data_IF_207428626136
#
_entry.id   IF_207428626136
#
_cell.length_a   1.000
_cell.length_b   1.000
_cell.length_c   1.000
_cell.angle_alpha   90.00
_cell.angle_beta   90.00
_cell.angle_gamma   90.00
#
_symmetry.space_group_name_H-M   'P 1'
#
loop_
_entity.id
_entity.type
_entity.pdbx_description
1 polymer ?
#
# COMPACT_ATOMS: atom_id res chain seq x y z
N UNK A 1 9.00 -4.40 13.87
CA UNK A 1 7.81 -4.11 13.10
C UNK A 1 8.75 -4.45 11.88
N UNK A 2 7.71 -5.81 11.52
CA UNK A 2 8.38 -6.92 10.28
C UNK A 2 6.98 -6.63 8.89
N UNK A 3 6.61 -5.34 8.94
CA UNK A 3 5.42 -5.50 7.75
C UNK A 3 6.26 -4.94 6.56
N UNK A 4 7.78 -5.18 6.50
CA UNK A 4 8.28 -4.35 5.13
C UNK A 4 8.79 -6.18 4.69
N UNK A 5 8.71 -7.17 4.92
CA UNK A 5 9.09 -8.50 4.58
C UNK A 5 8.71 -9.18 3.88
N UNK A 6 8.71 -8.73 2.50
CA UNK A 6 8.32 -9.35 1.09
C UNK A 6 8.36 -11.04 1.36
N UNK A 7 7.30 -11.88 0.64
CA UNK A 7 7.75 -12.99 0.30
C UNK A 7 9.21 -13.64 0.25
N UNK A 8 9.69 -14.61 0.79
CA UNK A 8 10.78 -15.34 0.47
C UNK A 8 12.24 -14.24 1.56
N UNK A 9 11.65 -13.29 2.03
CA UNK A 9 12.45 -12.32 2.89
C UNK A 9 12.73 -13.30 4.34
N UNK A 10 13.26 -12.38 5.30
CA UNK A 10 13.25 -12.85 6.85
C UNK A 10 14.02 -12.19 7.39
N UNK A 11 13.78 -12.00 8.60
CA UNK A 11 14.25 -10.93 9.69
C UNK A 11 14.67 -12.00 10.87
N UNK A 12 16.05 -11.94 11.75
CA UNK A 12 15.91 -12.35 12.94
C UNK A 12 16.18 -11.33 13.84
N UNK A 13 15.71 -11.85 15.16
CA UNK A 13 15.24 -11.30 16.53
C UNK A 13 15.99 -12.01 17.15
N UNK A 14 17.08 -11.64 18.20
CA UNK A 14 17.49 -12.63 19.80
C UNK A 14 17.05 -11.56 20.82
N UNK A 15 16.85 -12.43 21.34
CA UNK A 15 16.98 -11.68 23.23
C UNK A 15 17.84 -12.61 24.04
N UNK A 16 18.16 -11.54 25.47
CA UNK A 16 18.90 -12.91 26.01
C UNK A 16 17.91 -12.96 27.04
N UNK A 17 18.38 -14.38 27.99
CA UNK A 17 18.08 -14.54 29.24
C UNK A 17 19.05 -14.79 30.38
N UNK A 18 18.35 -14.93 31.17
CA UNK A 18 19.28 -15.57 32.61
C UNK A 18 18.31 -15.79 33.10
N UNK A 19 19.21 -17.28 33.74
CA UNK A 19 18.46 -18.36 35.21
C UNK A 19 19.41 -17.89 36.37
N UNK A 20 18.77 -18.59 37.59
CA UNK A 20 19.05 -18.82 38.44
C UNK A 20 18.79 -19.45 39.27
N UNK A 21 19.78 -20.71 40.09
CA UNK A 21 19.44 -21.75 41.46
C UNK A 21 19.34 -20.71 42.35
N UNK A 22 19.04 -19.38 42.42
CA UNK A 22 19.55 -18.64 44.08
C UNK A 22 20.71 -18.35 44.72
N UNK A 23 22.52 -18.93 43.84
CA UNK A 23 23.20 -18.42 44.24
C UNK A 23 23.93 -17.95 43.06
N UNK A 24 23.85 -19.15 42.29
CA UNK A 24 24.96 -18.04 41.08
C UNK A 24 23.80 -18.50 39.85
N UNK A 25 24.35 -17.40 38.47
CA UNK A 25 23.39 -17.20 37.43
C UNK A 25 24.04 -17.28 36.44
N UNK A 26 23.13 -17.50 35.31
CA UNK A 26 23.83 -18.75 33.43
C UNK A 26 23.09 -17.36 32.37
N UNK A 27 23.59 -16.78 31.86
CA UNK A 27 22.75 -16.35 30.50
C UNK A 27 22.83 -17.22 29.44
N UNK A 28 22.21 -16.63 28.39
CA UNK A 28 21.89 -17.27 27.18
C UNK A 28 20.67 -16.72 26.15
N UNK A 29 20.25 -17.33 25.26
CA UNK A 29 20.17 -16.21 23.76
C UNK A 29 18.99 -17.46 23.50
N UNK A 30 17.48 -16.38 22.93
CA UNK A 30 16.99 -17.23 22.57
C UNK A 30 16.84 -16.27 20.93
N UNK A 31 16.77 -16.72 19.41
CA UNK A 31 16.59 -16.32 18.53
C UNK A 31 15.38 -16.36 17.66
N UNK A 32 14.27 -15.63 17.28
CA UNK A 32 13.20 -16.03 16.67
C UNK A 32 13.64 -15.97 15.07
N UNK A 33 13.22 -16.41 14.06
CA UNK A 33 13.53 -16.32 12.66
C UNK A 33 11.73 -15.51 12.21
N UNK A 34 11.67 -14.56 11.95
CA UNK A 34 10.42 -14.09 10.80
C UNK A 34 10.36 -14.27 9.57
N UNK A 35 9.57 -14.93 8.97
CA UNK A 35 9.79 -14.73 7.36
C UNK A 35 8.58 -13.73 7.02
N UNK A 36 8.79 -13.03 6.08
CA UNK A 36 8.14 -11.91 5.28
C UNK A 36 7.02 -13.12 4.52
N UNK A 37 6.02 -11.93 4.40
CA UNK A 37 4.74 -12.78 3.50
C UNK A 37 4.98 -11.23 1.95
N UNK A 38 3.79 -11.49 1.31
CA UNK A 38 3.64 -10.49 0.36
C UNK A 38 2.05 -9.37 1.09
N UNK A 39 2.58 -8.25 1.33
CA UNK A 39 1.55 -7.57 1.74
C UNK A 39 0.29 -6.53 0.82
N UNK A 40 -0.70 -6.34 1.14
CA UNK A 40 -1.75 -5.97 0.09
C UNK A 40 -1.46 -4.58 0.12
N UNK A 41 -1.69 -3.92 -0.85
CA UNK A 41 -1.50 -2.57 -0.86
C UNK A 41 -2.65 -1.39 0.21
N UNK A 42 -2.37 -0.11 0.47
CA UNK A 42 -3.70 0.56 1.16
C UNK A 42 -3.52 1.41 0.63
N UNK A 43 -5.33 2.00 0.70
CA UNK A 43 -6.05 3.23 -0.30
C UNK A 43 -6.14 3.83 0.76
N UNK A 44 -6.27 5.03 0.46
CA UNK A 44 -6.63 5.98 1.11
C UNK A 44 -7.60 6.97 0.62
N UNK A 45 -8.62 7.33 1.09
CA UNK A 45 -9.79 7.99 0.29
C UNK A 45 -9.20 9.57 0.15
N UNK A 46 -9.80 10.05 -1.48
CA UNK A 46 -9.16 11.46 -1.88
C UNK A 46 -10.54 12.12 -2.07
N UNK A 47 -10.04 13.88 -1.79
CA UNK A 47 -11.14 14.55 -1.72
C UNK A 47 -10.61 15.70 -2.69
N UNK A 48 -11.35 16.15 -3.00
CA UNK A 48 -11.25 17.19 -4.41
C UNK A 48 -13.01 18.10 -3.93
N UNK A 49 -12.19 19.54 -4.48
CA UNK A 49 -13.82 20.30 -4.84
C UNK A 49 -13.25 21.28 -6.06
N UNK A 50 -14.61 21.69 -6.95
CA UNK A 50 -13.86 22.79 -8.03
C UNK A 50 -15.41 23.08 -8.43
N UNK A 51 -15.49 24.61 -8.64
CA UNK A 51 -16.22 25.26 -9.44
C UNK A 51 -17.45 24.22 -10.45
N UNK A 52 -18.61 24.61 -10.57
CA UNK A 52 -19.12 24.23 -12.05
C UNK A 52 -18.43 24.44 -13.22
N UNK A 53 -18.67 23.51 -13.94
CA UNK A 53 -17.58 23.66 -15.56
C UNK A 53 -16.13 23.47 -15.22
N UNK A 54 -15.81 23.53 -14.36
CA UNK A 54 -14.08 23.62 -14.00
C UNK A 54 -13.70 22.54 -13.90
N UNK A 55 -12.70 21.73 -15.14
CA UNK A 55 -11.98 20.26 -14.80
C UNK A 55 -11.17 20.03 -13.71
N UNK A 56 -11.25 19.15 -12.87
CA UNK A 56 -10.20 18.86 -12.09
C UNK A 56 -9.69 17.64 -12.44
N UNK A 57 -8.04 17.74 -12.63
CA UNK A 57 -7.23 16.77 -12.46
C UNK A 57 -6.00 16.87 -11.62
N UNK A 58 -5.52 15.47 -11.34
CA UNK A 58 -4.42 14.89 -10.62
C UNK A 58 -3.87 14.02 -10.16
N UNK A 59 -3.02 13.12 -9.19
CA UNK A 59 -3.21 11.51 -8.61
C UNK A 59 -3.39 11.33 -7.94
N UNK A 60 -4.63 10.15 -7.87
CA UNK A 60 -5.03 9.40 -6.76
C UNK A 60 -4.40 8.36 -6.10
N UNK A 61 -3.41 8.11 -5.90
CA UNK A 61 -2.32 7.05 -5.77
C UNK A 61 -0.86 7.98 -4.95
N UNK A 62 -1.23 9.16 -4.77
CA UNK A 62 -0.14 10.12 -3.56
C UNK A 62 -0.17 9.89 -2.44
N UNK A 63 -1.28 9.32 -2.14
CA UNK A 63 -1.54 9.15 -0.32
C UNK A 63 -1.76 7.49 -0.25
N UNK A 64 -1.34 6.74 -1.50
CA UNK A 64 -1.60 5.32 -1.01
C UNK A 64 -0.35 4.78 -1.11
N UNK A 65 -0.41 3.75 -0.59
CA UNK A 65 0.83 3.08 -0.03
C UNK A 65 1.22 1.24 -0.50
N UNK A 66 2.12 0.76 -0.76
CA UNK A 66 2.50 -0.74 -0.41
C UNK A 66 3.23 -1.03 1.01
N UNK A 67 3.20 -2.07 1.98
CA UNK A 67 3.77 -1.70 2.43
C UNK A 67 5.32 -2.53 2.18
N UNK A 68 5.48 -3.27 1.75
CA UNK A 68 6.49 -3.81 0.45
C UNK A 68 7.30 -2.63 -0.33
N UNK A 69 6.58 -1.65 -0.45
CA UNK A 69 7.12 -0.63 -1.37
C UNK A 69 6.75 -0.83 -2.96
N UNK A 70 5.87 -1.98 -3.13
CA UNK A 70 5.62 -2.08 -4.21
C UNK A 70 4.92 -1.04 -5.19
N UNK A 71 5.01 -1.23 -6.34
CA UNK A 71 4.26 -0.84 -7.23
C UNK A 71 3.04 -0.64 -7.46
N UNK A 72 2.17 0.45 -7.00
CA UNK A 72 1.05 0.67 -7.04
C UNK A 72 0.17 0.90 -9.04
N UNK A 73 -0.86 0.45 -9.18
CA UNK A 73 -1.28 0.60 -10.46
C UNK A 73 -2.77 0.71 -9.93
N UNK A 74 -3.20 1.74 -10.83
CA UNK A 74 -4.95 1.70 -11.09
C UNK A 74 -5.20 0.48 -11.78
N UNK A 75 -6.43 -0.65 -11.28
CA UNK A 75 -6.48 -1.72 -12.49
C UNK A 75 -8.09 -1.69 -12.95
N UNK A 76 -9.08 -0.76 -12.11
CA UNK A 76 -10.39 -0.99 -12.24
C UNK A 76 -10.80 1.00 -11.50
N UNK A 77 -11.71 1.50 -12.91
CA UNK A 77 -12.30 2.54 -12.48
C UNK A 77 -14.10 2.01 -12.59
N UNK A 78 -14.95 2.06 -11.94
CA UNK A 78 -16.16 1.73 -11.72
C UNK A 78 -16.23 0.43 -12.40
N UNK A 79 -15.64 -1.13 -12.16
CA UNK A 79 -15.47 -1.91 -12.62
C UNK A 79 -14.96 -2.26 -13.88
N UNK A 80 -14.49 -0.93 -14.57
CA UNK A 80 -14.04 -1.35 -15.92
C UNK A 80 -12.56 -1.40 -15.61
N UNK A 81 -12.13 -2.28 -16.77
CA UNK A 81 -10.43 -2.19 -16.35
C UNK A 81 -9.76 -0.79 -16.89
N UNK A 82 -9.11 -0.46 -16.23
CA UNK A 82 -7.59 0.36 -16.82
C UNK A 82 -6.87 -0.14 -17.57
N UNK A 83 -6.54 0.30 -18.76
CA UNK A 83 -5.89 0.16 -19.73
C UNK A 83 -4.27 0.92 -20.06
N UNK A 84 -3.55 0.25 -20.75
CA UNK A 84 -1.92 1.08 -21.04
C UNK A 84 -2.30 2.84 -21.68
N UNK A 85 -3.56 3.03 -22.25
CA UNK A 85 -3.95 4.30 -22.48
C UNK A 85 -4.90 4.83 -21.66
N UNK A 86 -5.05 4.40 -20.58
CA UNK A 86 -6.01 4.66 -19.44
C UNK A 86 -7.78 4.24 -19.88
N UNK A 87 -8.43 4.97 -19.28
CA UNK A 87 -9.97 4.27 -19.12
C UNK A 87 -11.13 5.31 -19.02
N UNK A 88 -12.03 5.80 -20.00
CA UNK A 88 -12.88 6.93 -20.03
C UNK A 88 -14.27 6.19 -19.03
N UNK A 89 -14.64 7.19 -18.22
CA UNK A 89 -15.80 6.50 -17.29
C UNK A 89 -16.75 7.59 -17.11
N UNK A 90 -18.52 7.25 -17.95
CA UNK A 90 -19.04 8.41 -17.94
C UNK A 90 -19.76 8.08 -16.23
N UNK A 91 -19.63 9.00 -15.12
CA UNK A 91 -20.18 8.66 -14.04
C UNK A 91 -21.72 9.28 -13.46
N UNK A 92 -22.46 8.74 -12.43
CA UNK A 92 -24.05 8.87 -12.16
C UNK A 92 -24.20 10.40 -12.41
N UNK A 93 -23.37 11.11 -11.87
CA UNK A 93 -23.47 13.14 -11.98
C UNK A 93 -23.49 13.52 -13.54
N UNK A 94 -23.12 12.38 -14.81
CA UNK A 94 -23.32 12.91 -15.92
C UNK A 94 -21.80 13.15 -16.02
N UNK A 95 -20.83 13.54 -15.39
CA UNK A 95 -19.36 13.69 -15.83
C UNK A 95 -18.49 12.48 -15.96
N UNK A 96 -17.78 12.94 -16.89
CA UNK A 96 -16.70 11.47 -17.51
C UNK A 96 -15.19 11.92 -16.75
N UNK A 97 -14.85 11.11 -16.25
CA UNK A 97 -13.45 10.68 -15.45
C UNK A 97 -12.57 9.87 -16.63
N UNK A 98 -11.61 10.24 -16.78
CA UNK A 98 -10.54 9.75 -17.69
C UNK A 98 -9.22 9.14 -16.57
N UNK A 99 -8.74 7.63 -16.59
CA UNK A 99 -7.98 7.27 -15.40
C UNK A 99 -6.91 6.64 -15.91
N UNK A 100 -5.98 6.58 -15.83
CA UNK A 100 -4.51 6.03 -16.44
C UNK A 100 -4.04 5.12 -14.88
N UNK A 101 -3.14 4.18 -15.65
CA UNK A 101 -2.69 3.17 -14.48
C UNK A 101 -1.83 3.88 -13.68
N UNK A 102 -1.05 4.99 -14.04
CA UNK A 102 -0.25 5.42 -13.01
C UNK A 102 -1.23 6.61 -11.76
N UNK A 103 -2.64 6.73 -11.27
CA UNK A 103 -3.11 7.15 -10.81
C UNK A 103 -3.24 8.21 -11.04
N UNK A 104 -2.90 8.91 -11.89
CA UNK A 104 -3.29 10.07 -13.01
C UNK A 104 -4.52 9.78 -13.78
N UNK A 105 -5.52 11.14 -13.20
CA UNK A 105 -6.72 11.47 -13.50
C UNK A 105 -7.20 12.69 -13.81
N UNK A 106 -8.63 12.97 -14.83
CA UNK A 106 -8.79 14.17 -15.40
C UNK A 106 -10.20 13.85 -15.88
N UNK A 107 -11.40 14.87 -14.43
CA UNK A 107 -12.60 15.10 -14.45
C UNK A 107 -13.19 15.98 -15.42
N UNK A 108 -14.09 15.78 -15.81
CA UNK A 108 -14.67 16.93 -16.68
C UNK A 108 -16.45 16.50 -16.63
#
# INVERSE_FOLDING_TARGET
DFDDLERGESAETCFNYTISDGSEEASAEVCVTVYGDDDPPVAVNDRDSTDQDTPVSGNMLSNDFDPDDDLLIVTKVEGNAVGPDGVSTLLSSGAVVTVYPNGTFVYD
#
